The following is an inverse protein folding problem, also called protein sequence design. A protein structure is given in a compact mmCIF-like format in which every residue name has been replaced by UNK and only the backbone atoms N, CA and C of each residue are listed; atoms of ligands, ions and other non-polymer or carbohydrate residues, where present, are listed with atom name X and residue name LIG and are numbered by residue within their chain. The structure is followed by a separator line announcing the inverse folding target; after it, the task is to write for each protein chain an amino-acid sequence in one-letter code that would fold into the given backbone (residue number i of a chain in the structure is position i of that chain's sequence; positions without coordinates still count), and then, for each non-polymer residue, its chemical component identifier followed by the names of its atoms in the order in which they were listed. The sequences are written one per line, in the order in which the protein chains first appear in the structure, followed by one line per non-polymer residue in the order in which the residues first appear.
data_IF_025874877924
#
_entry.id   IF_025874877924
#
_cell.length_a   1.000
_cell.length_b   1.000
_cell.length_c   1.000
_cell.angle_alpha   90.00
_cell.angle_beta   90.00
_cell.angle_gamma   90.00
#
_symmetry.space_group_name_H-M   'P 1'
#
loop_
_entity.id
_entity.type
_entity.pdbx_description
1 polymer ?
#
# COMPACT_ATOMS: atom_id res chain seq x y z
N UNK A 1 0.26 -1.02 12.62
CA UNK A 1 -0.64 -1.37 12.12
C UNK A 1 -1.71 -0.63 10.85
N UNK A 2 -2.07 -0.76 9.90
CA UNK A 2 -3.10 -0.44 9.14
C UNK A 2 -4.18 -0.77 8.64
N UNK A 3 -5.27 -0.07 8.68
CA UNK A 3 -6.75 -0.68 7.81
C UNK A 3 -6.39 -1.13 6.43
N UNK A 4 -7.41 -2.06 5.98
CA UNK A 4 -7.46 -2.42 4.32
C UNK A 4 -7.90 -0.85 3.67
N UNK A 5 -8.63 -0.10 4.11
CA UNK A 5 -9.16 1.15 3.56
C UNK A 5 -7.96 2.07 3.92
N UNK A 6 -7.02 2.01 4.64
CA UNK A 6 -5.84 2.98 4.44
C UNK A 6 -4.77 2.43 3.63
N UNK A 7 -4.97 1.50 3.24
CA UNK A 7 -3.82 0.67 2.26
C UNK A 7 -4.09 1.28 0.90
N UNK A 8 -5.71 0.91 0.61
CA UNK A 8 -7.05 1.72 -0.55
C UNK A 8 -6.60 2.58 -0.90
N UNK A 9 -6.21 3.48 0.27
CA UNK A 9 -6.28 5.01 0.42
C UNK A 9 -5.03 5.30 -0.42
N UNK A 10 -3.59 4.57 -0.05
CA UNK A 10 -2.49 5.40 -0.14
C UNK A 10 -1.96 4.23 -2.03
N UNK A 11 -2.98 3.32 -2.05
CA UNK A 11 -2.53 3.17 -3.33
C UNK A 11 -3.23 3.35 -4.59
N UNK A 12 -4.57 4.34 -4.00
CA UNK A 12 -4.92 5.07 -4.76
C UNK A 12 -4.52 6.55 -5.33
N UNK A 13 -3.47 7.23 -3.73
CA UNK A 13 -2.88 7.98 -4.31
C UNK A 13 -1.24 7.87 -5.15
N UNK A 14 -0.75 6.86 -5.15
CA UNK A 14 -0.10 6.74 -5.74
C UNK A 14 -0.61 6.74 -7.20
N UNK A 15 -1.86 6.13 -7.63
CA UNK A 15 -2.67 5.84 -9.27
C UNK A 15 -2.57 7.53 -9.25
N UNK A 16 -2.64 8.57 -8.26
CA UNK A 16 -3.20 10.39 -8.83
C UNK A 16 -2.31 10.87 -8.86
N UNK A 17 -0.94 10.38 -8.68
CA UNK A 17 0.63 11.11 -8.68
C UNK A 17 1.36 11.09 -9.84
N UNK A 18 0.93 10.21 -11.42
CA UNK A 18 1.07 9.93 -12.23
C UNK A 18 2.09 8.71 -12.35
N UNK A 19 1.47 8.02 -12.75
CA UNK A 19 1.94 5.99 -12.49
C UNK A 19 3.24 5.62 -13.41
N UNK A 20 3.45 6.94 -14.45
CA UNK A 20 4.41 6.56 -15.86
C UNK A 20 5.82 6.42 -15.35
N UNK A 21 6.28 6.58 -14.50
CA UNK A 21 7.54 6.54 -14.08
C UNK A 21 7.64 4.75 -13.82
N UNK A 22 8.99 4.28 -13.69
CA UNK A 22 9.24 2.78 -13.29
C UNK A 22 9.13 2.75 -12.07
N UNK A 23 9.85 3.73 -10.81
CA UNK A 23 9.57 3.64 -9.77
C UNK A 23 7.72 3.89 -9.43
N UNK A 24 7.03 4.31 -10.12
CA UNK A 24 5.80 4.81 -9.36
C UNK A 24 5.13 3.40 -9.48
N UNK A 25 5.43 2.62 -10.63
CA UNK A 25 4.41 1.02 -11.42
C UNK A 25 4.71 0.32 -10.13
N UNK A 26 6.23 0.47 -9.71
CA UNK A 26 7.03 -1.19 -8.37
C UNK A 26 5.92 -0.52 -7.09
N UNK A 27 6.17 0.67 -7.09
CA UNK A 27 5.57 1.15 -5.53
C UNK A 27 4.16 0.89 -5.61
N UNK A 28 3.43 0.78 -6.58
CA UNK A 28 1.76 0.81 -6.78
C UNK A 28 1.76 -0.37 -6.81
N UNK A 29 2.44 -1.64 -7.75
CA UNK A 29 2.56 -2.80 -7.41
C UNK A 29 2.71 -3.53 -5.80
N UNK A 30 3.28 -2.68 -5.20
CA UNK A 30 3.73 -3.17 -4.22
C UNK A 30 2.23 -3.18 -2.58
N UNK A 31 1.93 -1.93 -2.91
CA UNK A 31 1.30 -1.42 -1.84
C UNK A 31 -0.61 -2.35 -2.39
N UNK A 32 -0.36 -2.74 -3.84
CA UNK A 32 -1.11 -3.48 -4.32
C UNK A 32 -1.82 -4.79 -4.10
N UNK A 33 -0.05 -5.47 -4.24
CA UNK A 33 0.26 -6.67 -3.31
C UNK A 33 -0.20 -6.80 -2.17
N UNK A 34 0.04 -5.78 -1.03
CA UNK A 34 -0.07 -5.50 0.42
C UNK A 34 -1.92 -5.87 0.36
N UNK A 35 -2.79 -4.89 -0.07
CA UNK A 35 -4.14 -4.62 0.06
C UNK A 35 -4.66 -6.19 -0.99
N UNK A 36 -4.13 -6.71 -1.99
CA UNK A 36 -5.14 -8.06 -2.39
C UNK A 36 -4.93 -9.40 -1.56
N UNK A 37 -3.50 -9.44 -0.56
CA UNK A 37 -3.45 -9.87 0.11
C UNK A 37 -4.20 -10.12 1.29
N UNK A 38 -4.18 -9.29 1.62
CA UNK A 38 -5.51 -9.08 2.69
C UNK A 38 -6.60 -8.80 2.76
N UNK A 39 -7.07 -8.57 1.32
CA UNK A 39 -8.52 -9.25 1.19
C UNK A 39 -8.72 -10.71 1.01
N UNK A 40 -7.43 -11.07 0.05
CA UNK A 40 -7.63 -12.87 0.21
C UNK A 40 -7.91 -13.45 1.85
N UNK A 41 -7.07 -12.88 2.70
CA UNK A 41 -6.64 -13.36 4.00
C UNK A 41 -8.13 -13.07 4.58
N UNK A 42 -8.74 -12.25 4.15
CA UNK A 42 -10.33 -12.02 5.21
C UNK A 42 -10.22 -10.85 6.71
N UNK A 43 -8.75 -10.35 5.98
CA UNK A 43 -8.49 -9.82 7.14
C UNK A 43 -8.90 -8.49 7.66
N UNK A 44 -9.15 -7.45 8.26
CA UNK A 44 -9.61 -6.46 8.29
C UNK A 44 -8.39 -5.43 8.02
N UNK A 45 -7.11 -5.62 8.59
CA UNK A 45 -6.15 -4.93 9.31
C UNK A 45 -4.61 -5.78 8.68
N UNK A 46 -3.68 -4.92 8.17
CA UNK A 46 -2.19 -5.92 8.39
C UNK A 46 -1.31 -4.88 9.50
N UNK A 47 -0.65 -5.82 10.16
CA UNK A 47 0.20 -5.96 11.07
C UNK A 47 1.11 -4.88 10.42
N UNK A 48 2.30 -3.85 10.95
CA UNK A 48 3.15 -3.05 10.81
C UNK A 48 4.98 -4.80 10.85
N UNK A 49 4.64 -5.20 11.76
CA UNK A 49 5.10 -6.84 11.82
C UNK A 49 5.65 -7.55 10.14
N UNK A 50 4.21 -7.50 9.84
CA UNK A 50 4.52 -8.45 8.58
C UNK A 50 5.04 -7.24 7.20
N UNK A 51 5.42 -6.29 7.33
CA UNK A 51 5.24 -5.31 6.29
C UNK A 51 7.09 -5.10 6.20
N UNK A 52 7.81 -4.82 5.03
CA UNK A 52 8.89 -3.76 5.24
C UNK A 52 9.32 -3.14 5.18
N UNK A 53 10.40 -2.07 6.00
CA UNK A 53 10.35 -0.86 6.58
C UNK A 53 10.01 -0.06 4.79
N UNK A 54 10.28 0.01 3.46
CA UNK A 54 9.89 0.63 3.02
C UNK A 54 8.44 0.48 2.39
N UNK A 55 7.71 -0.84 2.90
CA UNK A 55 6.30 -0.63 2.66
C UNK A 55 5.59 0.32 3.78
N UNK A 56 6.17 0.21 4.97
CA UNK A 56 5.39 1.34 5.94
C UNK A 56 5.84 3.06 5.22
N UNK A 57 7.08 2.87 5.01
CA UNK A 57 7.37 4.60 4.49
C UNK A 57 6.42 4.84 3.47
N UNK A 58 6.42 4.13 2.80
CA UNK A 58 5.44 4.52 1.54
C UNK A 58 4.33 4.29 1.85
N UNK A 59 3.57 3.64 2.94
CA UNK A 59 2.16 3.59 2.96
C UNK A 59 2.06 5.03 3.78
N UNK A 60 2.88 5.43 4.89
CA UNK A 60 3.02 6.39 5.57
C UNK A 60 3.35 8.10 5.10
N UNK A 61 4.00 7.55 3.70
CA UNK A 61 3.95 8.63 2.75
C UNK A 61 2.62 9.27 2.14
N UNK A 62 2.09 8.38 1.33
CA UNK A 62 0.15 8.59 1.25
C UNK A 62 -0.27 8.60 1.73
N UNK A 63 0.00 8.44 3.09
CA UNK A 63 -1.28 8.75 4.02
C UNK A 63 -1.26 9.73 4.96
N UNK A 64 -0.43 10.93 4.68
CA UNK A 64 -0.08 11.78 5.16
C UNK A 64 -0.85 13.29 4.23
#
# INVERSE_FOLDING_TARGET
MYTIAQIEQANAAIHNQGGDTPQALARMKAISDIYLNALAAGVARVEQESLTEQEIEMINHFLK
#
